data_IF_940812526528
#
_entry.id   IF_940812526528
#
_cell.length_a   1.000
_cell.length_b   1.000
_cell.length_c   1.000
_cell.angle_alpha   90.00
_cell.angle_beta   90.00
_cell.angle_gamma   90.00
#
_symmetry.space_group_name_H-M   'P 1'
#
loop_
_entity.id
_entity.type
_entity.pdbx_description
1 polymer ?
#
# COMPACT_ATOMS: atom_id res chain seq x y z
N UNK A 1 40.99 5.90 -26.78
CA UNK A 1 40.61 5.03 -24.97
C UNK A 1 39.68 5.37 -24.77
N UNK A 2 38.42 4.04 -24.88
CA UNK A 2 37.08 4.43 -24.49
C UNK A 2 36.74 4.24 -23.04
N UNK A 3 36.47 5.36 -22.71
CA UNK A 3 36.62 5.03 -21.18
C UNK A 3 35.30 4.08 -20.69
N UNK A 4 35.99 3.37 -20.04
CA UNK A 4 35.08 1.57 -19.75
C UNK A 4 33.76 2.60 -19.12
N UNK A 5 32.69 2.13 -19.40
CA UNK A 5 31.45 2.39 -19.05
C UNK A 5 31.29 1.33 -17.95
N UNK A 6 31.72 1.36 -16.00
CA UNK A 6 31.07 1.29 -15.36
C UNK A 6 29.53 0.54 -15.15
N UNK A 7 29.45 -0.20 -15.96
CA UNK A 7 28.01 -0.82 -15.54
C UNK A 7 28.01 -1.26 -13.90
N UNK A 8 27.41 -0.88 -13.72
CA UNK A 8 26.75 -1.12 -12.23
C UNK A 8 25.62 -2.17 -12.06
N UNK A 9 25.61 -3.15 -11.32
CA UNK A 9 24.87 -4.76 -11.16
C UNK A 9 23.97 -4.59 -10.35
N UNK A 10 23.58 -5.02 -9.96
CA UNK A 10 22.06 -5.76 -8.79
C UNK A 10 21.50 -6.89 -9.27
N UNK A 11 22.01 -8.13 -8.28
CA UNK A 11 21.36 -9.19 -9.03
C UNK A 11 19.46 -9.43 -8.27
N UNK A 12 18.75 -9.89 -8.40
CA UNK A 12 17.15 -10.25 -8.66
C UNK A 12 17.29 -11.36 -8.33
N UNK A 13 16.45 -11.68 -7.22
CA UNK A 13 15.94 -12.64 -6.66
C UNK A 13 14.74 -13.08 -6.14
N UNK A 14 14.39 -14.26 -6.62
CA UNK A 14 12.81 -14.26 -5.77
C UNK A 14 13.00 -15.27 -4.58
N UNK A 15 13.36 -15.55 -3.35
CA UNK A 15 12.90 -16.30 -2.89
C UNK A 15 14.19 -17.86 -3.08
N UNK A 16 15.32 -16.80 -3.23
CA UNK A 16 16.86 -17.74 -3.29
C UNK A 16 16.89 -17.73 -5.23
N UNK A 17 15.62 -17.99 -6.06
CA UNK A 17 16.15 -18.49 -7.24
C UNK A 17 16.38 -17.10 -8.18
N UNK A 18 17.06 -17.35 -8.54
CA UNK A 18 18.12 -16.26 -9.65
C UNK A 18 16.67 -15.68 -11.14
N UNK A 19 16.22 -14.64 -10.83
CA UNK A 19 15.15 -13.70 -11.49
C UNK A 19 15.95 -13.16 -13.04
N UNK A 20 16.96 -11.65 -12.58
CA UNK A 20 17.55 -11.38 -13.44
C UNK A 20 18.36 -10.14 -13.02
N UNK A 21 18.64 -9.31 -14.00
CA UNK A 21 19.88 -8.52 -13.43
C UNK A 21 19.45 -7.25 -14.04
N UNK A 22 19.42 -5.76 -12.64
CA UNK A 22 19.54 -4.63 -13.06
C UNK A 22 20.79 -4.29 -13.13
N UNK A 23 20.83 -3.55 -14.60
CA UNK A 23 21.88 -2.75 -14.51
C UNK A 23 21.82 -0.85 -14.38
N UNK A 24 23.11 -0.67 -13.67
CA UNK A 24 22.92 1.09 -13.93
C UNK A 24 23.93 1.43 -14.80
N UNK A 25 23.96 2.43 -15.97
CA UNK A 25 24.65 2.50 -17.16
C UNK A 25 24.39 3.84 -17.80
N UNK A 26 25.31 4.74 -17.41
CA UNK A 26 25.38 6.10 -17.60
C UNK A 26 23.94 7.17 -16.78
N UNK A 27 23.58 6.37 -16.11
CA UNK A 27 22.31 6.99 -15.09
C UNK A 27 21.43 6.18 -15.74
N UNK A 28 21.10 5.49 -16.23
CA UNK A 28 20.09 4.94 -17.05
C UNK A 28 19.93 3.43 -16.28
N UNK A 29 18.57 3.41 -15.65
CA UNK A 29 18.47 2.10 -15.03
C UNK A 29 17.61 0.90 -16.55
N UNK A 30 18.45 -0.77 -16.43
CA UNK A 30 17.74 -1.39 -17.22
C UNK A 30 17.55 -2.51 -16.39
N UNK A 31 16.34 -3.51 -16.96
CA UNK A 31 16.49 -4.80 -16.36
C UNK A 31 16.57 -6.16 -17.86
N UNK A 32 17.16 -7.28 -16.98
CA UNK A 32 17.32 -8.04 -17.92
C UNK A 32 16.99 -9.59 -17.19
N UNK A 33 15.94 -10.50 -17.68
CA UNK A 33 15.97 -11.64 -17.47
C UNK A 33 16.72 -12.79 -17.16
N UNK A 34 17.11 -13.41 -16.36
CA UNK A 34 18.16 -14.65 -16.24
C UNK A 34 17.32 -15.59 -17.47
N UNK A 35 17.97 -16.42 -18.63
CA UNK A 35 17.46 -16.98 -19.51
C UNK A 35 16.57 -17.92 -18.57
N UNK A 36 17.51 -18.65 -17.46
CA UNK A 36 16.96 -19.99 -16.63
C UNK A 36 15.52 -19.29 -16.24
N UNK A 37 15.00 -18.42 -15.53
CA UNK A 37 13.74 -18.18 -15.16
C UNK A 37 13.03 -17.70 -16.57
N UNK A 38 13.47 -17.94 -17.53
CA UNK A 38 12.51 -17.77 -18.34
C UNK A 38 11.86 -19.26 -18.74
N UNK A 39 12.70 -20.32 -18.70
CA UNK A 39 11.97 -21.98 -18.79
C UNK A 39 12.13 -22.41 -17.09
N UNK A 40 11.90 -22.08 -16.40
CA UNK A 40 11.79 -22.72 -14.65
C UNK A 40 9.84 -22.56 -15.03
N UNK A 41 9.22 -23.53 -14.56
CA UNK A 41 8.18 -23.76 -14.03
C UNK A 41 7.95 -22.79 -12.98
N UNK A 42 6.42 -22.48 -13.08
CA UNK A 42 6.57 -20.90 -12.17
C UNK A 42 6.79 -19.83 -12.28
N UNK A 43 8.03 -19.48 -13.45
CA UNK A 43 8.82 -18.59 -13.86
C UNK A 43 7.59 -17.70 -14.28
N UNK A 44 7.77 -16.12 -13.88
CA UNK A 44 6.69 -15.37 -14.24
C UNK A 44 7.45 -13.39 -13.96
N UNK A 45 7.07 -12.95 -14.59
CA UNK A 45 7.36 -11.30 -14.82
C UNK A 45 7.58 -10.54 -13.25
N UNK A 46 8.06 -9.88 -12.98
CA UNK A 46 8.40 -9.17 -11.95
C UNK A 46 7.40 -8.26 -11.67
N UNK A 47 6.87 -7.37 -12.76
CA UNK A 47 5.77 -6.87 -13.00
C UNK A 47 5.16 -6.85 -14.59
N UNK A 48 3.76 -6.41 -14.55
CA UNK A 48 3.15 -6.41 -15.92
C UNK A 48 3.92 -5.64 -16.31
N UNK A 49 3.99 -4.36 -15.86
CA UNK A 49 4.76 -3.38 -17.03
C UNK A 49 6.22 -3.66 -17.69
N UNK A 50 6.86 -5.24 -16.97
CA UNK A 50 8.51 -5.52 -17.34
C UNK A 50 8.19 -6.89 -17.87
N UNK A 51 7.10 -6.80 -18.76
CA UNK A 51 6.79 -8.75 -19.15
C UNK A 51 8.21 -9.22 -19.63
N UNK A 52 8.09 -10.65 -19.24
CA UNK A 52 9.18 -11.44 -19.48
C UNK A 52 9.90 -11.87 -21.16
N UNK A 53 10.59 -11.18 -21.29
CA UNK A 53 11.47 -11.36 -22.49
C UNK A 53 12.84 -11.33 -22.54
N UNK A 54 13.54 -12.10 -23.27
CA UNK A 54 14.78 -12.27 -23.38
C UNK A 54 15.98 -10.93 -23.51
N UNK A 55 15.13 -9.93 -24.12
CA UNK A 55 15.99 -8.77 -24.30
C UNK A 55 16.20 -7.98 -23.52
N UNK A 56 16.80 -7.01 -23.34
CA UNK A 56 17.13 -6.31 -22.34
C UNK A 56 16.10 -5.28 -22.29
N UNK A 57 14.83 -5.09 -20.92
CA UNK A 57 13.95 -4.25 -20.99
C UNK A 57 14.89 -2.39 -20.71
N UNK A 58 14.60 -1.52 -21.36
CA UNK A 58 15.10 -0.03 -21.44
C UNK A 58 13.92 0.88 -21.23
N UNK A 59 14.10 2.12 -20.59
CA UNK A 59 13.29 3.04 -20.72
C UNK A 59 12.49 3.33 -18.98
N UNK A 60 11.58 3.72 -18.98
CA UNK A 60 10.95 4.68 -17.68
C UNK A 60 9.82 3.51 -17.07
N UNK A 61 9.54 2.27 -18.01
CA UNK A 61 8.77 1.24 -16.82
C UNK A 61 9.94 0.58 -15.95
N UNK A 62 10.92 0.68 -16.66
CA UNK A 62 12.09 0.34 -15.69
C UNK A 62 12.27 0.87 -14.16
N UNK A 63 12.83 2.20 -14.75
CA UNK A 63 12.42 3.23 -13.54
C UNK A 63 11.31 3.21 -12.90
N UNK A 64 10.36 3.47 -13.46
CA UNK A 64 9.07 3.26 -12.26
C UNK A 64 8.85 1.81 -11.42
N UNK A 65 9.21 1.09 -12.18
CA UNK A 65 9.17 -0.13 -11.29
C UNK A 65 9.56 -0.15 -9.85
N UNK A 66 10.77 -0.14 -10.17
CA UNK A 66 12.42 0.12 -8.97
C UNK A 66 12.20 1.04 -8.16
N UNK A 67 11.59 2.06 -8.90
CA UNK A 67 11.58 3.64 -7.81
C UNK A 67 9.98 3.46 -6.83
N UNK A 68 9.49 2.73 -7.56
CA UNK A 68 7.68 2.56 -6.37
C UNK A 68 8.22 1.59 -5.36
N UNK A 69 9.34 0.98 -5.46
CA UNK A 69 9.78 -0.11 -4.36
C UNK A 69 10.01 0.75 -2.78
N UNK A 70 10.67 2.09 -3.11
CA UNK A 70 11.14 3.05 -2.12
C UNK A 70 10.25 3.79 -1.83
N UNK A 71 10.40 5.02 -0.45
CA UNK A 71 9.64 5.37 -0.18
C UNK A 71 9.11 6.91 -1.06
N UNK A 72 7.95 7.46 -1.07
CA UNK A 72 7.84 8.33 -1.91
C UNK A 72 8.76 9.74 -1.63
N UNK A 73 8.91 10.11 -0.30
CA UNK A 73 9.19 11.79 -0.18
C UNK A 73 10.48 11.56 -0.20
N UNK A 74 11.23 12.68 -1.33
CA UNK A 74 12.41 12.63 -1.76
C UNK A 74 13.57 13.31 -0.40
N UNK A 75 12.64 13.73 1.12
CA UNK A 75 13.37 13.78 2.36
C UNK A 75 13.77 12.51 2.65
N UNK A 76 12.93 11.76 2.83
CA UNK A 76 12.85 10.03 3.75
C UNK A 76 13.97 9.37 2.47
N UNK A 77 14.36 9.52 1.16
CA UNK A 77 15.42 8.98 0.63
C UNK A 77 16.46 9.64 1.08
N UNK A 78 16.68 11.15 1.18
CA UNK A 78 18.26 11.58 1.48
C UNK A 78 18.31 10.98 3.01
N UNK A 79 17.86 11.39 3.85
CA UNK A 79 17.78 10.73 5.01
C UNK A 79 18.48 8.86 5.00
N UNK A 80 17.49 7.99 4.31
CA UNK A 80 17.95 6.99 4.23
C UNK A 80 19.67 6.81 3.25
N UNK A 81 19.95 7.63 2.39
CA UNK A 81 20.92 7.46 1.79
C UNK A 81 22.14 7.82 3.21
N UNK A 82 21.79 9.75 3.95
CA UNK A 82 22.98 9.87 4.58
C UNK A 82 23.25 8.43 6.00
N UNK A 83 21.84 7.75 6.46
CA UNK A 83 21.68 6.38 7.44
C UNK A 83 22.58 5.68 6.88
N UNK A 84 22.59 4.84 5.46
CA UNK A 84 22.95 3.69 5.13
C UNK A 84 24.22 3.80 4.24
N UNK A 85 24.82 4.92 4.10
CA UNK A 85 25.35 5.58 3.50
C UNK A 85 26.15 5.06 1.61
N UNK A 86 24.64 5.27 1.20
CA UNK A 86 24.41 5.42 -0.17
C UNK A 86 24.98 6.00 -0.83
N UNK A 87 25.51 5.60 -2.22
CA UNK A 87 25.67 6.50 -2.68
C UNK A 87 24.84 7.60 -3.20
N UNK A 88 23.72 7.65 -3.34
CA UNK A 88 23.04 8.79 -4.17
C UNK A 88 21.49 8.43 -3.40
N UNK A 89 20.45 8.99 -3.28
CA UNK A 89 19.13 8.91 -3.09
C UNK A 89 18.27 8.53 -4.49
N UNK A 90 19.16 8.10 -5.13
CA UNK A 90 18.29 7.39 -6.34
C UNK A 90 18.41 5.83 -6.21
N UNK A 91 17.32 5.16 -7.11
CA UNK A 91 16.22 4.05 -6.61
C UNK A 91 17.49 2.64 -6.56
N UNK A 92 18.57 3.18 -7.42
CA UNK A 92 19.64 2.09 -7.52
C UNK A 92 20.27 1.71 -6.77
N UNK A 93 20.81 2.84 -5.98
CA UNK A 93 21.71 3.45 -4.90
C UNK A 93 21.47 2.90 -3.56
N UNK A 94 19.53 3.26 -3.39
CA UNK A 94 19.57 3.13 -2.71
C UNK A 94 18.66 1.35 -2.31
N UNK A 95 18.49 0.31 -3.73
CA UNK A 95 17.94 -0.45 -3.08
C UNK A 95 19.40 -1.44 -2.87
N UNK A 96 20.57 -1.00 -3.42
CA UNK A 96 22.05 -1.71 -2.97
C UNK A 96 21.84 -1.60 -1.71
N UNK A 97 21.45 -0.84 -0.45
CA UNK A 97 21.31 -0.89 0.67
C UNK A 97 19.95 -1.86 1.62
N UNK A 98 18.80 -1.73 0.86
CA UNK A 98 17.33 -2.19 1.91
C UNK A 98 16.86 -3.20 0.64
N UNK A 99 17.37 -3.10 -0.11
CA UNK A 99 16.71 -4.67 -1.05
C UNK A 99 16.83 -5.81 -0.57
N UNK A 100 16.95 -6.16 0.10
CA UNK A 100 16.59 -7.50 0.76
C UNK A 100 15.39 -7.99 1.54
N UNK A 101 14.67 -6.76 1.82
CA UNK A 101 13.34 -7.27 1.93
C UNK A 101 12.52 -6.06 1.71
N UNK A 102 11.93 -5.84 0.19
CA UNK A 102 11.38 -4.96 -0.26
C UNK A 102 9.73 -5.50 0.06
N UNK A 103 8.31 -4.59 -0.14
CA UNK A 103 7.17 -5.22 -0.58
C UNK A 103 7.33 -6.47 -1.85
N UNK A 104 6.36 -7.00 -1.82
CA UNK A 104 6.40 -8.19 -3.01
C UNK A 104 7.79 -9.53 -2.90
N UNK A 105 8.16 -9.85 -3.68
CA UNK A 105 8.90 -11.42 -3.67
C UNK A 105 10.53 -10.89 -3.89
N UNK A 106 11.30 -9.48 -4.20
CA UNK A 106 11.96 -9.34 -4.95
C UNK A 106 12.79 -9.10 -3.89
N UNK A 107 14.10 -9.75 -4.24
CA UNK A 107 15.71 -9.34 -3.10
C UNK A 107 16.74 -8.61 -4.42
N UNK A 108 17.28 -8.11 -3.73
CA UNK A 108 18.43 -6.87 -4.42
C UNK A 108 19.96 -7.53 -3.60
N UNK A 109 20.69 -7.69 -4.45
CA UNK A 109 22.17 -8.28 -4.16
C UNK A 109 23.53 -7.60 -5.11
N UNK A 110 24.91 -7.87 -4.09
CA UNK A 110 26.10 -7.38 -5.34
C UNK A 110 26.30 -8.81 -5.81
N UNK A 111 25.92 -10.20 -5.29
CA UNK A 111 26.28 -11.71 -5.63
C UNK A 111 25.29 -11.97 -6.10
N UNK A 112 25.25 -12.86 -6.85
CA UNK A 112 24.39 -13.94 -7.21
C UNK A 112 23.50 -14.49 -6.58
N UNK A 113 22.18 -14.89 -6.49
CA UNK A 113 21.87 -15.91 -5.27
C UNK A 113 21.97 -17.33 -5.76
N UNK A 114 22.29 -18.24 -5.00
CA UNK A 114 22.80 -19.47 -4.95
C UNK A 114 21.71 -20.61 -5.80
N UNK A 115 20.69 -20.13 -5.84
CA UNK A 115 19.12 -21.46 -5.96
C UNK A 115 18.62 -21.76 -4.94
N UNK A 116 19.24 -21.49 -3.84
CA UNK A 116 18.46 -22.12 -2.63
C UNK A 116 17.98 -21.26 -1.89
N UNK A 117 16.80 -21.67 -0.82
CA UNK A 117 16.21 -20.71 0.16
C UNK A 117 17.10 -20.11 0.97
N UNK A 118 17.50 -18.83 1.54
CA UNK A 118 18.16 -18.56 2.50
C UNK A 118 17.54 -18.99 3.84
N UNK A 119 18.61 -19.62 4.62
CA UNK A 119 18.24 -20.25 6.06
C UNK A 119 17.55 -19.26 6.94
N UNK A 120 16.32 -19.20 7.83
CA UNK A 120 15.88 -18.03 8.53
C UNK A 120 17.02 -17.87 9.72
N UNK A 121 17.38 -16.43 9.89
CA UNK A 121 18.14 -16.11 11.02
C UNK A 121 17.57 -14.76 11.34
N UNK A 122 16.83 -15.17 12.79
CA UNK A 122 16.31 -14.57 13.78
C UNK A 122 16.49 -14.06 15.12
N UNK A 123 16.54 -13.27 16.22
CA UNK A 123 17.02 -13.04 16.99
C UNK A 123 15.16 -12.39 17.95
N UNK A 124 14.79 -13.31 18.29
CA UNK A 124 14.03 -13.02 19.60
C UNK A 124 13.70 -11.58 20.25
N UNK A 125 13.29 -11.28 20.45
CA UNK A 125 13.20 -9.26 21.24
C UNK A 125 11.77 -9.83 22.30
N UNK A 126 12.68 -9.17 23.26
CA UNK A 126 11.52 -8.52 24.59
C UNK A 126 10.54 -7.68 23.49
N UNK A 127 9.65 -7.17 25.50
CA UNK A 127 8.65 -6.48 24.89
C UNK A 127 9.56 -4.94 24.41
N UNK A 128 10.55 -4.68 26.01
CA UNK A 128 11.00 -3.38 25.73
C UNK A 128 11.83 -2.97 25.03
N UNK A 129 12.77 -4.03 23.78
CA UNK A 129 13.40 -3.96 22.55
C UNK A 129 12.57 -3.60 21.29
N UNK A 130 11.06 -4.25 21.39
CA UNK A 130 10.07 -3.98 20.63
C UNK A 130 9.82 -2.30 20.49
N UNK A 131 9.60 -1.90 21.97
CA UNK A 131 9.38 -0.67 21.94
C UNK A 131 10.44 0.60 21.58
N UNK A 132 11.32 -0.21 22.24
CA UNK A 132 12.67 0.70 21.33
C UNK A 132 13.14 1.08 20.12
N UNK A 133 12.56 0.10 19.36
CA UNK A 133 12.70 -0.35 18.00
C UNK A 133 11.80 0.68 17.64
N UNK A 134 10.07 0.81 18.23
CA UNK A 134 9.41 1.59 17.26
C UNK A 134 9.52 3.21 17.91
N UNK A 135 10.47 3.74 18.84
CA UNK A 135 10.74 4.97 19.37
C UNK A 135 11.85 5.39 18.50
N UNK A 136 12.47 4.75 17.94
CA UNK A 136 13.90 4.95 17.26
C UNK A 136 13.15 5.23 15.63
N UNK A 137 12.06 4.43 15.14
CA UNK A 137 11.14 4.51 14.03
C UNK A 137 10.83 5.90 14.27
N UNK A 138 10.02 6.53 15.33
CA UNK A 138 9.86 7.80 15.39
C UNK A 138 11.25 9.13 15.57
N UNK A 139 11.93 8.71 16.02
CA UNK A 139 12.82 10.09 16.05
C UNK A 139 13.75 10.41 14.67
N UNK A 140 13.82 9.26 14.08
CA UNK A 140 14.20 9.37 12.54
C UNK A 140 13.51 9.79 11.60
N UNK A 141 12.45 10.23 11.66
CA UNK A 141 11.56 11.31 10.82
C UNK A 141 11.56 12.19 11.41
N UNK A 142 11.53 13.17 12.67
CA UNK A 142 11.49 14.47 13.77
C UNK A 142 12.99 15.14 12.88
N UNK A 143 14.02 14.28 12.69
CA UNK A 143 14.68 14.95 12.08
C UNK A 143 14.90 15.53 10.63
N UNK A 144 14.11 14.84 10.07
CA UNK A 144 14.10 14.86 8.31
C UNK A 144 12.91 16.04 7.94
N UNK A 145 12.41 16.70 8.71
CA UNK A 145 11.05 17.18 8.60
C UNK A 145 11.69 18.94 8.54
N UNK A 146 12.65 19.28 7.81
CA UNK A 146 13.04 20.87 7.51
C UNK A 146 12.65 21.23 6.18
N UNK A 147 11.41 20.52 5.48
CA UNK A 147 11.23 20.90 4.11
C UNK A 147 9.96 21.10 3.72
N UNK A 148 10.02 21.94 3.63
CA UNK A 148 8.50 23.00 2.36
C UNK A 148 8.26 21.77 1.78
N UNK A 149 7.07 20.89 1.71
CA UNK A 149 6.65 20.45 0.33
C UNK A 149 5.19 20.48 0.75
N UNK A 150 4.37 21.05 -0.23
CA UNK A 150 2.80 21.30 -0.85
C UNK A 150 1.87 20.56 -0.38
N UNK A 151 0.44 21.31 -0.34
CA UNK A 151 -0.63 20.97 0.39
C UNK A 151 -1.15 19.85 -0.54
N UNK A 152 -1.09 18.36 0.00
CA UNK A 152 -1.93 17.68 -0.01
C UNK A 152 -1.37 16.33 0.71
N UNK A 153 -2.24 16.10 2.34
CA UNK A 153 -1.59 15.21 2.67
C UNK A 153 -1.94 13.95 2.68
N UNK A 154 -1.08 13.16 2.28
CA UNK A 154 -1.04 11.37 2.04
C UNK A 154 -0.96 11.45 3.61
N UNK A 155 -2.46 10.70 4.10
CA UNK A 155 -2.18 10.52 5.53
C UNK A 155 -1.36 8.97 5.56
N UNK A 156 -1.71 8.20 4.91
CA UNK A 156 -0.89 6.75 4.45
C UNK A 156 0.59 6.85 4.22
N UNK A 157 0.79 8.00 3.11
CA UNK A 157 2.30 7.72 2.59
C UNK A 157 3.43 8.56 3.04
N UNK A 158 2.82 9.36 4.68
CA UNK A 158 4.04 9.94 5.39
C UNK A 158 4.25 9.06 6.47
N UNK A 159 3.36 8.34 6.92
CA UNK A 159 3.08 7.37 8.43
C UNK A 159 5.13 6.71 8.33
N UNK A 160 5.06 7.04 9.30
CA UNK A 160 6.94 5.73 9.75
C UNK A 160 6.06 4.60 10.62
N UNK A 161 6.82 3.81 9.53
CA UNK A 161 6.78 2.43 9.59
C UNK A 161 7.97 1.48 10.14
N UNK A 162 8.24 0.19 10.71
CA UNK A 162 9.15 -0.55 11.13
C UNK A 162 8.47 -1.95 10.33
N UNK A 163 9.30 -3.16 10.33
CA UNK A 163 8.55 -4.42 10.19
C UNK A 163 9.86 -5.69 11.00
N UNK A 164 8.72 -6.50 11.65
CA UNK A 164 9.28 -7.55 12.43
C UNK A 164 8.92 -8.64 11.79
N UNK A 165 9.27 -10.09 12.37
CA UNK A 165 8.81 -11.34 12.11
C UNK A 165 8.29 -12.18 13.24
N UNK A 166 7.07 -12.27 12.94
CA UNK A 166 6.42 -13.01 14.44
C UNK A 166 7.05 -15.09 13.68
N UNK A 167 7.25 -15.20 14.77
CA UNK A 167 7.73 -16.84 14.60
C UNK A 167 7.81 -17.27 15.70
N UNK A 168 6.87 -18.81 15.75
CA UNK A 168 6.62 -19.00 16.78
C UNK A 168 5.62 -18.62 17.93
N UNK A 169 5.38 -17.14 18.02
CA UNK A 169 4.53 -16.89 18.94
C UNK A 169 5.18 -15.72 19.59
N UNK A 170 6.53 -15.44 18.85
CA UNK A 170 7.34 -14.40 19.50
C UNK A 170 7.77 -13.44 18.29
N UNK A 171 8.16 -12.02 18.83
CA UNK A 171 8.44 -10.94 18.02
C UNK A 171 10.08 -11.32 17.79
N UNK A 172 10.60 -11.51 16.57
CA UNK A 172 12.22 -11.16 16.50
C UNK A 172 12.55 -10.28 15.01
N UNK A 173 13.62 -9.43 15.24
CA UNK A 173 14.39 -9.12 14.76
C UNK A 173 14.57 -9.77 13.55
N UNK A 174 14.61 -9.59 12.28
CA UNK A 174 15.31 -10.40 10.85
C UNK A 174 16.56 -9.95 10.98
N UNK A 175 16.95 -11.05 9.99
CA UNK A 175 18.71 -10.81 9.80
C UNK A 175 18.87 -11.12 8.15
N UNK A 176 19.92 -10.57 7.61
CA UNK A 176 20.51 -11.30 6.34
C UNK A 176 19.00 -10.69 4.85
N UNK A 177 18.56 -11.87 4.44
CA UNK A 177 17.57 -11.95 3.90
C UNK A 177 16.30 -12.59 4.20
N UNK A 178 16.07 -13.01 5.46
CA UNK A 178 15.36 -13.26 6.66
C UNK A 178 14.03 -12.17 6.28
N UNK A 179 13.02 -12.87 6.23
CA UNK A 179 11.57 -11.87 5.69
C UNK A 179 10.82 -11.48 6.93
N UNK A 180 10.74 -10.19 6.81
CA UNK A 180 9.60 -9.49 7.75
C UNK A 180 8.46 -10.12 7.68
N UNK A 181 7.33 -10.40 8.69
CA UNK A 181 6.10 -10.76 8.43
C UNK A 181 5.05 -9.93 8.61
N UNK A 182 5.36 -8.63 9.44
CA UNK A 182 4.19 -8.14 10.15
C UNK A 182 4.74 -6.34 9.66
N UNK A 183 3.82 -5.37 9.28
CA UNK A 183 4.45 -3.70 9.39
C UNK A 183 4.01 -3.23 10.56
N UNK A 184 4.63 -2.68 11.15
CA UNK A 184 3.95 -1.59 12.62
C UNK A 184 4.42 -0.06 11.76
N UNK A 185 3.09 0.24 12.03
CA UNK A 185 2.88 1.87 12.06
C UNK A 185 2.48 2.27 13.27
N UNK A 186 3.03 3.09 13.76
CA UNK A 186 3.39 3.90 14.74
C UNK A 186 2.36 5.05 14.55
N UNK A 187 1.89 5.79 15.57
CA UNK A 187 0.79 7.14 15.37
C UNK A 187 1.65 8.68 14.61
N UNK A 188 1.55 8.48 13.58
CA UNK A 188 1.70 9.87 12.75
C UNK A 188 2.06 11.12 13.06
N UNK A 189 3.06 11.03 13.80
CA UNK A 189 2.52 12.77 14.78
C UNK A 189 2.17 13.64 13.92
N UNK A 190 2.15 14.90 15.07
CA UNK A 190 1.68 15.85 14.63
C UNK A 190 2.07 16.72 14.04
N UNK A 191 1.79 17.41 12.64
CA UNK A 191 2.22 18.25 11.90
C UNK A 191 1.84 19.82 11.93
N UNK A 192 2.85 20.03 12.76
CA UNK A 192 2.56 21.62 13.52
C UNK A 192 2.93 22.36 12.42
N UNK A 193 2.88 22.70 11.02
CA UNK A 193 2.88 23.24 9.79
C UNK A 193 1.91 22.84 9.13
N UNK A 194 0.69 22.24 9.34
CA UNK A 194 -0.54 21.69 8.48
C UNK A 194 -1.81 22.03 10.02
N UNK A 195 -1.48 22.24 10.77
CA UNK A 195 -2.33 22.07 12.25
C UNK A 195 -3.07 21.49 12.52
N UNK A 196 -3.02 19.80 12.24
CA UNK A 196 -3.97 18.90 11.69
C UNK A 196 -3.12 17.61 13.03
N UNK A 197 -3.83 17.03 13.91
CA UNK A 197 -2.84 16.33 15.19
C UNK A 197 -3.42 14.31 14.17
N UNK A 198 -3.08 14.41 13.95
CA UNK A 198 -2.87 12.44 13.46
C UNK A 198 -2.54 11.40 14.39
N UNK A 199 -2.49 11.98 15.57
CA UNK A 199 -2.04 10.83 16.69
C UNK A 199 -3.09 9.98 16.85
N UNK A 200 -4.59 10.10 16.73
CA UNK A 200 -5.53 8.52 16.27
C UNK A 200 -5.11 7.87 15.65
N UNK A 201 -4.23 7.74 13.93
CA UNK A 201 -3.82 7.77 13.43
C UNK A 201 -4.18 5.89 13.27
N UNK A 202 -3.56 5.61 14.35
CA UNK A 202 -3.65 3.66 14.65
C UNK A 202 -4.93 2.99 14.93
N UNK A 203 -5.97 4.00 15.89
CA UNK A 203 -7.19 3.68 15.92
C UNK A 203 -7.93 4.13 14.79
N UNK A 204 -8.16 4.88 14.04
CA UNK A 204 -8.40 5.56 12.65
C UNK A 204 -8.09 4.07 12.07
N UNK A 205 -7.19 3.67 11.23
CA UNK A 205 -6.75 2.67 10.20
C UNK A 205 -7.16 0.86 10.80
N UNK A 206 -6.97 1.03 12.08
CA UNK A 206 -7.69 -0.04 12.68
C UNK A 206 -8.98 -0.41 12.45
N UNK A 207 -9.79 0.64 12.96
CA UNK A 207 -11.03 0.43 13.04
C UNK A 207 -11.63 1.00 11.35
N UNK A 208 -11.21 1.88 10.25
CA UNK A 208 -11.30 1.36 8.94
C UNK A 208 -11.12 0.14 8.50
N UNK A 209 -10.13 -0.48 8.57
CA UNK A 209 -10.09 -1.95 8.64
C UNK A 209 -10.83 -3.11 8.95
N UNK A 210 -10.87 -3.06 9.83
CA UNK A 210 -11.87 -3.63 10.66
C UNK A 210 -13.64 -3.82 9.98
N UNK A 211 -13.51 -2.78 9.82
CA UNK A 211 -15.55 -2.19 9.66
C UNK A 211 -15.20 -2.73 8.06
N UNK A 212 -13.94 -2.63 7.25
CA UNK A 212 -14.11 -3.31 6.10
C UNK A 212 -14.34 -4.90 5.70
N UNK A 213 -13.44 -5.03 6.83
CA UNK A 213 -13.44 -6.69 7.35
C UNK A 213 -14.85 -7.08 7.36
N UNK A 214 -15.56 -6.58 8.68
CA UNK A 214 -16.98 -7.04 8.83
C UNK A 214 -17.77 -6.53 7.68
N UNK A 215 -17.86 -5.97 7.19
CA UNK A 215 -18.29 -5.65 5.81
C UNK A 215 -18.17 -6.57 4.24
N UNK A 216 -17.42 -7.59 4.72
CA UNK A 216 -17.01 -8.73 4.37
C UNK A 216 -16.33 -8.18 2.50
N UNK A 217 -15.35 -7.69 3.12
CA UNK A 217 -14.29 -6.79 2.13
C UNK A 217 -12.96 -7.92 2.34
N UNK A 218 -12.11 -8.53 1.28
CA UNK A 218 -10.96 -8.87 1.52
C UNK A 218 -9.84 -7.65 1.89
N UNK A 219 -9.92 -7.21 3.06
CA UNK A 219 -8.38 -6.44 3.79
C UNK A 219 -7.31 -7.64 4.53
N UNK A 220 -6.61 -6.42 4.91
CA UNK A 220 -4.97 -7.00 5.16
C UNK A 220 -5.50 -7.09 6.78
N UNK A 221 -4.98 -8.17 7.40
CA UNK A 221 -5.22 -8.21 8.81
C UNK A 221 -4.59 -7.27 9.61
N UNK A 222 -4.77 -6.92 10.94
CA UNK A 222 -4.38 -6.01 11.46
C UNK A 222 -5.09 -5.73 13.00
N UNK A 223 -4.30 -5.51 13.50
CA UNK A 223 -4.93 -5.53 15.94
C UNK A 223 -3.81 -3.84 16.11
N UNK A 224 -4.40 -3.76 16.95
CA UNK A 224 -3.59 -2.30 17.96
C UNK A 224 -2.62 -3.40 19.22
N UNK A 225 -1.74 -2.98 18.89
CA UNK A 225 -0.60 -3.47 20.46
C UNK A 225 -0.13 -2.45 20.72
N UNK A 226 0.56 -3.09 22.13
CA UNK A 226 1.13 -2.01 22.86
C UNK A 226 2.53 -2.62 23.60
N UNK A 227 3.56 -2.10 23.72
CA UNK A 227 4.55 -2.25 24.17
C UNK A 227 5.09 -1.43 24.67
N UNK A 228 5.36 -1.30 26.04
CA UNK A 228 5.61 -0.77 27.27
C UNK A 228 4.89 0.44 26.69
N UNK A 229 5.25 2.35 26.79
CA UNK A 229 4.32 2.77 26.33
C UNK A 229 4.33 3.50 24.62
N UNK A 230 4.59 2.51 24.10
CA UNK A 230 4.47 2.59 22.48
C UNK A 230 3.30 1.56 21.90
N UNK A 231 2.26 2.86 21.40
CA UNK A 231 1.27 1.84 21.01
C UNK A 231 1.27 2.08 19.89
N UNK A 232 0.97 0.83 18.52
CA UNK A 232 0.96 0.49 17.24
C UNK A 232 -0.16 -0.03 16.72
N UNK A 233 0.01 0.33 15.38
CA UNK A 233 -0.89 -0.49 14.37
C UNK A 233 -0.18 -1.91 14.02
N UNK A 234 -0.16 -2.84 14.37
CA UNK A 234 0.44 -4.20 13.51
C UNK A 234 -0.31 -4.55 12.39
N UNK A 235 0.07 -4.68 11.52
CA UNK A 235 -0.45 -5.18 9.91
C UNK A 235 0.41 -6.49 9.63
N UNK A 236 -0.39 -7.80 9.19
CA UNK A 236 0.31 -9.21 9.12
C UNK A 236 0.47 -8.52 7.24
N UNK A 237 1.35 -8.57 6.75
CA UNK A 237 2.08 -8.80 5.19
C UNK A 237 1.16 -10.11 4.43
N UNK A 238 0.44 -9.52 4.21
CA UNK A 238 0.18 -10.77 2.86
C UNK A 238 0.51 -10.53 1.67
N UNK A 239 1.77 -10.61 1.67
CA UNK A 239 3.05 -10.79 0.44
C UNK A 239 4.06 -11.60 1.19
N UNK A 240 3.52 -12.53 2.13
CA UNK A 240 4.27 -13.22 3.34
C UNK A 240 3.24 -14.52 2.97
N UNK A 241 3.89 -15.90 3.53
CA UNK A 241 3.68 -17.21 3.67
C UNK A 241 4.47 -17.68 4.64
N UNK A 242 3.42 -18.42 6.25
CA UNK A 242 4.65 -19.23 6.72
C UNK A 242 4.61 -20.90 6.26
N UNK A 243 5.18 -21.62 6.15
CA UNK A 243 5.07 -22.49 5.70
C UNK A 243 6.01 -23.78 5.71
N UNK A 244 6.08 -24.59 7.16
CA UNK A 244 6.74 -25.26 7.66
C UNK A 244 7.85 -24.34 8.47
N UNK A 245 9.04 -24.19 8.25
CA UNK A 245 10.39 -23.57 8.45
C UNK A 245 10.82 -22.51 7.36
N UNK A 246 9.45 -22.27 6.65
CA UNK A 246 9.93 -20.97 5.37
C UNK A 246 9.22 -20.22 6.24
N UNK A 247 9.85 -18.75 5.02
CA UNK A 247 8.58 -17.87 5.29
C UNK A 247 8.93 -17.23 3.66
N UNK A 248 7.69 -17.55 2.83
CA UNK A 248 7.79 -17.62 1.11
C UNK A 248 7.60 -16.18 0.86
N UNK A 249 8.33 -15.06 0.30
CA UNK A 249 7.50 -14.10 -0.11
C UNK A 249 7.05 -14.17 -1.40
N UNK A 250 6.06 -13.77 -1.64
CA UNK A 250 4.74 -13.70 -2.34
C UNK A 250 4.83 -12.46 -3.97
N UNK A 251 5.06 -12.77 -4.86
CA UNK A 251 5.26 -11.72 -6.26
C UNK A 251 3.89 -10.53 -5.56
N UNK A 252 4.57 -9.35 -5.71
CA UNK A 252 3.18 -8.58 -5.87
C UNK A 252 3.72 -7.37 -6.26
N UNK A 253 3.15 -6.34 -7.04
CA UNK A 253 3.07 -4.86 -6.89
C UNK A 253 2.05 -3.88 -7.04
N UNK A 254 1.99 -2.60 -6.33
CA UNK A 254 1.10 -1.64 -7.03
C UNK A 254 0.89 -1.32 -8.26
N UNK A 255 -0.28 -0.80 -8.18
CA UNK A 255 -1.35 -0.44 -9.80
C UNK A 255 -0.28 0.76 -10.76
N UNK A 256 0.57 1.62 -9.53
CA UNK A 256 1.28 2.72 -10.32
C UNK A 256 2.39 1.52 -10.95
N UNK A 257 2.93 0.58 -10.11
CA UNK A 257 4.15 -0.35 -10.82
C UNK A 257 3.32 -1.64 -12.08
N UNK A 258 2.24 -1.64 -11.47
CA UNK A 258 1.73 -2.45 -13.31
C UNK A 258 1.33 -1.83 -14.21
N UNK A 259 0.93 -0.79 -14.08
CA UNK A 259 1.00 0.40 -15.24
C UNK A 259 2.23 1.41 -15.49
N UNK A 260 3.00 1.21 -15.01
CA UNK A 260 4.45 1.84 -15.24
C UNK A 260 4.34 3.64 -14.89
N UNK A 261 3.84 3.75 -13.85
CA UNK A 261 4.16 5.25 -13.49
C UNK A 261 4.65 5.35 -12.03
N UNK A 262 5.54 6.58 -12.16
CA UNK A 262 6.24 6.90 -11.05
C UNK A 262 5.58 7.06 -10.04
N UNK A 263 6.48 6.86 -8.81
CA UNK A 263 5.84 7.21 -7.40
C UNK A 263 5.31 8.03 -6.89
N UNK A 264 5.97 9.80 -7.79
CA UNK A 264 5.46 11.07 -7.59
C UNK A 264 3.99 11.36 -8.18
N UNK A 265 4.20 10.52 -9.38
CA UNK A 265 2.01 10.92 -10.39
C UNK A 265 1.28 9.66 -8.92
N UNK A 266 1.04 9.35 -7.99
CA UNK A 266 0.32 8.25 -7.53
C UNK A 266 -1.16 8.51 -7.60
N UNK A 267 -1.51 10.00 -7.62
CA UNK A 267 -3.20 10.62 -7.81
C UNK A 267 -2.84 11.01 -9.17
N UNK A 268 -4.86 10.66 -9.20
CA UNK A 268 -4.75 10.87 -10.70
C UNK A 268 -4.42 12.61 -11.05
N UNK A 269 -5.11 13.06 -10.81
CA UNK A 269 -5.15 14.82 -10.74
C UNK A 269 -3.65 14.91 -10.92
N UNK A 270 -2.62 14.28 -10.50
CA UNK A 270 -0.85 14.56 -10.71
C UNK A 270 -0.74 13.65 -11.97
N UNK A 271 -1.61 12.86 -12.66
CA UNK A 271 -1.00 11.91 -13.85
C UNK A 271 -1.30 10.33 -13.75
N UNK A 272 -1.49 10.33 -12.62
CA UNK A 272 -1.21 8.66 -12.08
C UNK A 272 -2.59 8.13 -12.44
N UNK A 273 -2.81 6.84 -12.12
CA UNK A 273 -3.74 5.78 -12.39
C UNK A 273 -4.91 6.82 -11.88
N UNK A 274 -6.29 6.77 -12.19
CA UNK A 274 -7.67 6.44 -12.29
C UNK A 274 -8.35 5.15 -11.78
N UNK A 275 -9.32 5.26 -11.75
CA UNK A 275 -10.26 4.31 -11.51
C UNK A 275 -10.79 3.59 -12.74
N UNK A 276 -10.44 4.43 -13.84
CA UNK A 276 -11.01 3.63 -15.01
C UNK A 276 -9.93 2.86 -15.65
N UNK A 277 -8.64 2.96 -15.73
CA UNK A 277 -7.10 2.68 -15.89
C UNK A 277 -6.97 1.26 -14.56
N UNK A 278 -7.50 1.00 -13.46
CA UNK A 278 -7.29 0.29 -13.06
C UNK A 278 -8.86 -0.70 -13.34
N UNK A 279 -9.88 -0.41 -13.13
CA UNK A 279 -10.72 -1.32 -13.84
C UNK A 279 -10.74 -2.10 -15.36
N UNK A 280 -9.45 -1.45 -16.15
CA UNK A 280 -9.47 -1.95 -16.93
C UNK A 280 -8.12 -2.99 -17.12
N UNK A 281 -7.28 -2.49 -16.25
CA UNK A 281 -5.85 -3.68 -15.89
C UNK A 281 -6.59 -4.91 -14.63
N UNK A 282 -7.35 -4.80 -13.92
CA UNK A 282 -8.24 -5.71 -13.47
C UNK A 282 -9.56 -6.35 -14.63
N UNK A 283 -9.71 -6.08 -15.57
CA UNK A 283 -9.97 -7.03 -16.65
C UNK A 283 -9.47 -8.00 -16.89
N UNK A 284 -7.61 -8.20 -16.70
CA UNK A 284 -7.03 -9.33 -16.97
C UNK A 284 -7.02 -9.76 -15.68
N UNK A 285 -7.53 -9.63 -14.75
CA UNK A 285 -7.28 -10.51 -13.48
C UNK A 285 -7.78 -12.04 -14.01
N UNK A 286 -7.17 -13.11 -13.55
CA UNK A 286 -7.74 -14.47 -12.99
C UNK A 286 -9.33 -14.78 -12.66
N UNK A 287 -9.74 -13.57 -12.01
CA UNK A 287 -10.61 -13.18 -11.04
C UNK A 287 -11.71 -12.13 -11.52
N UNK A 288 -11.24 -11.38 -12.85
CA UNK A 288 -11.65 -10.09 -13.59
C UNK A 288 -13.49 -9.89 -12.98
N UNK A 289 -13.68 -10.62 -12.83
CA UNK A 289 -15.35 -10.37 -12.42
C UNK A 289 -15.21 -9.91 -11.14
N UNK A 290 -14.90 -10.63 -10.18
CA UNK A 290 -15.25 -9.91 -8.97
C UNK A 290 -14.07 -9.32 -8.04
N UNK A 291 -12.83 -9.23 -8.86
CA UNK A 291 -11.80 -8.03 -8.50
C UNK A 291 -12.22 -6.71 -9.07
N UNK A 292 -13.20 -6.96 -10.00
CA UNK A 292 -13.87 -5.57 -10.44
C UNK A 292 -14.25 -5.19 -9.80
N UNK A 293 -15.67 -5.91 -9.25
CA UNK A 293 -16.61 -5.78 -8.31
C UNK A 293 -16.30 -5.03 -6.83
N UNK A 294 -15.35 -5.90 -6.74
CA UNK A 294 -14.26 -5.77 -5.35
C UNK A 294 -14.07 -4.23 -4.93
N UNK A 295 -13.18 -3.89 -6.27
CA UNK A 295 -12.95 -3.11 -6.67
C UNK A 295 -13.54 -1.55 -6.54
N UNK A 296 -14.62 -1.50 -7.56
CA UNK A 296 -15.62 -0.64 -7.27
C UNK A 296 -16.58 -0.56 -5.99
N UNK A 297 -17.22 -1.80 -5.61
CA UNK A 297 -17.56 -1.65 -4.09
C UNK A 297 -16.50 -1.22 -3.16
N UNK A 298 -15.10 -1.06 -3.50
CA UNK A 298 -14.47 -0.77 -1.98
C UNK A 298 -13.89 0.99 -2.63
N UNK A 299 -14.49 1.63 -3.65
CA UNK A 299 -14.40 2.89 -4.40
C UNK A 299 -15.88 3.95 -3.31
N UNK A 300 -16.95 3.16 -3.38
CA UNK A 300 -17.67 3.87 -2.74
C UNK A 300 -18.04 3.57 -0.71
N UNK A 301 -17.66 2.52 -0.18
CA UNK A 301 -16.81 2.68 1.22
C UNK A 301 -15.68 3.53 1.23
N UNK A 302 -15.16 3.59 0.70
CA UNK A 302 -13.71 4.97 0.67
C UNK A 302 -14.70 6.22 0.88
N UNK A 303 -15.84 6.43 -0.22
CA UNK A 303 -16.88 7.99 -0.20
C UNK A 303 -17.56 7.34 0.89
N UNK A 304 -18.17 6.58 1.40
CA UNK A 304 -18.83 6.29 3.17
C UNK A 304 -17.68 6.53 4.37
N UNK A 305 -16.58 6.58 3.95
CA UNK A 305 -15.80 6.58 5.66
C UNK A 305 -15.07 8.28 5.15
N UNK A 306 -15.13 8.85 3.97
CA UNK A 306 -14.02 9.56 3.66
C UNK A 306 -12.91 9.40 3.63
N UNK A 307 -12.48 8.49 3.02
CA UNK A 307 -11.03 7.76 2.64
C UNK A 307 -10.24 8.55 1.76
N UNK A 308 -9.72 9.31 2.01
CA UNK A 308 -9.22 10.52 1.00
C UNK A 308 -8.37 10.04 0.54
N UNK A 309 -7.35 9.16 0.85
CA UNK A 309 -5.94 8.99 0.50
C UNK A 309 -6.16 7.44 -0.63
N UNK A 310 -7.31 6.91 -1.05
CA UNK A 310 -7.31 5.50 -1.46
C UNK A 310 -6.89 6.14 -2.86
N UNK A 311 -4.93 6.61 -3.50
CA UNK A 311 -4.33 6.10 -4.16
C UNK A 311 -4.29 5.15 -4.98
N UNK A 312 -3.84 4.83 -6.33
CA UNK A 312 -3.15 4.41 -6.56
C UNK A 312 -2.14 2.77 -6.10
N UNK A 313 -1.60 3.44 -5.59
CA UNK A 313 -0.44 2.77 -4.79
C UNK A 313 -1.22 2.15 -3.57
N UNK A 314 -2.65 2.55 -2.91
CA UNK A 314 -3.60 2.02 -1.92
C UNK A 314 -3.91 0.26 -2.58
N UNK A 315 -3.68 0.44 -4.06
CA UNK A 315 -3.96 -0.77 -4.34
C UNK A 315 -3.27 -1.91 -5.27
N UNK A 316 -3.15 -3.30 -4.92
CA UNK A 316 -1.79 -4.26 -5.42
C UNK A 316 -2.81 -5.23 -5.94
N UNK A 317 -1.55 -6.04 -7.02
CA UNK A 317 -1.84 -7.37 -7.54
C UNK A 317 -1.03 -8.32 -7.39
N UNK A 318 -1.36 -9.36 -6.53
CA UNK A 318 -0.70 -10.73 -6.63
C UNK A 318 -0.50 -11.21 -7.57
N UNK A 319 1.06 -11.46 -8.27
CA UNK A 319 1.55 -12.15 -9.18
C UNK A 319 1.81 -13.42 -9.18
N UNK A 320 1.05 -14.25 -9.81
CA UNK A 320 0.87 -16.05 -9.90
C UNK A 320 1.60 -16.34 -11.28
N UNK A 321 1.53 -17.48 -11.26
CA UNK A 321 2.67 -17.93 -12.56
C UNK A 321 1.76 -17.83 -13.53
N UNK A 322 0.00 -17.96 -13.53
CA UNK A 322 -0.72 -18.11 -14.62
C UNK A 322 -1.37 -16.66 -14.94
N UNK A 323 -1.21 -15.81 -13.67
CA UNK A 323 -1.96 -14.27 -14.41
C UNK A 323 -1.78 -13.41 -12.62
N UNK A 324 -2.83 -12.41 -12.87
CA UNK A 324 -2.51 -11.94 -11.14
C UNK A 324 -4.06 -11.81 -11.27
N UNK A 325 -4.05 -11.52 -9.72
CA UNK A 325 -5.49 -11.01 -8.95
C UNK A 325 -5.38 -9.89 -8.19
N UNK A 326 -6.41 -9.45 -7.30
CA UNK A 326 -6.48 -7.83 -6.60
C UNK A 326 -5.88 -8.51 -4.73
N UNK A 327 -5.04 -7.84 -4.45
CA UNK A 327 -4.60 -8.26 -3.34
C UNK A 327 -5.88 -7.82 -2.34
N UNK A 328 -5.64 -8.44 -0.82
CA UNK A 328 -6.07 -7.46 -0.20
C UNK A 328 -6.13 -5.78 0.47
N UNK A 329 -7.28 -5.25 0.26
CA UNK A 329 -7.41 -3.96 0.93
C UNK A 329 -6.15 -3.69 1.92
N UNK A 330 -5.27 -2.49 1.69
CA UNK A 330 -5.05 -1.97 3.19
C UNK A 330 -4.66 -0.37 3.05
N UNK A 331 -4.55 0.18 4.58
CA UNK A 331 -4.08 1.67 4.63
C UNK A 331 -4.82 2.49 4.15
N UNK A 332 -5.86 2.34 4.84
CA UNK A 332 -7.21 3.02 4.97
C UNK A 332 -7.18 3.71 5.97
N UNK A 333 -7.48 4.66 5.78
CA UNK A 333 -7.96 6.36 6.96
C UNK A 333 -8.96 6.81 6.53
N UNK A 334 -10.22 6.90 8.04
CA UNK A 334 -11.02 8.28 7.55
C UNK A 334 -10.34 9.52 7.41
N UNK A 335 -11.24 10.72 6.55
CA UNK A 335 -10.84 12.06 7.29
C UNK A 335 -11.80 12.45 8.01
N UNK A 336 -12.42 11.30 8.81
CA UNK A 336 -13.84 11.99 9.59
C UNK A 336 -13.23 12.68 11.03
N UNK A 337 -12.27 11.95 11.85
CA UNK A 337 -11.27 12.78 13.00
C UNK A 337 -11.16 14.07 13.24
N UNK A 338 -10.71 14.07 11.39
CA UNK A 338 -9.88 15.47 11.42
C UNK A 338 -10.43 16.53 10.97
N UNK A 339 -12.16 16.38 10.90
CA UNK A 339 -12.92 17.55 10.33
C UNK A 339 -12.59 18.73 10.89
N UNK A 340 -12.41 19.60 10.31
CA UNK A 340 -12.23 21.29 11.08
C UNK A 340 -10.80 21.33 11.69
N UNK A 341 -10.15 20.88 11.58
CA UNK A 341 -8.40 20.88 11.82
C UNK A 341 -7.64 21.17 10.41
N UNK A 342 -7.22 21.80 10.42
CA UNK A 342 -5.81 22.30 9.76
C UNK A 342 -6.65 22.98 8.51
N UNK A 343 -6.56 22.53 7.23
CA UNK A 343 -7.19 22.82 5.97
C UNK A 343 -8.46 21.25 5.38
N UNK A 344 -8.63 20.36 6.50
CA UNK A 344 -9.51 19.02 6.39
C UNK A 344 -10.82 19.74 6.63
N UNK A 345 -11.66 20.15 5.48
CA UNK A 345 -13.19 20.70 5.47
C UNK A 345 -14.10 19.92 4.82
N UNK A 346 -14.83 19.65 5.25
CA UNK A 346 -15.67 18.74 4.47
C UNK A 346 -16.08 19.10 2.96
N UNK A 347 -16.29 20.42 2.77
CA UNK A 347 -16.39 20.82 1.42
C UNK A 347 -14.96 20.98 0.58
N UNK A 348 -13.86 21.22 1.17
CA UNK A 348 -12.74 20.90 0.50
C UNK A 348 -11.96 19.63 0.03
N UNK A 349 -12.27 18.60 0.91
CA UNK A 349 -11.28 17.65 0.92
C UNK A 349 -11.77 16.89 -0.44
N UNK A 350 -11.05 16.07 -1.48
CA UNK A 350 -11.34 15.27 -2.38
C UNK A 350 -10.68 13.90 -2.22
N UNK A 351 -11.62 13.14 -2.65
CA UNK A 351 -11.22 11.61 -2.98
C UNK A 351 -10.17 11.53 -4.29
N UNK A 352 -9.26 10.62 -3.64
CA UNK A 352 -7.93 10.21 -4.62
C UNK A 352 -8.34 9.93 -5.74
N UNK A 353 -9.50 9.30 -6.47
CA UNK A 353 -9.83 8.86 -7.64
C UNK A 353 -11.43 9.72 -8.08
N UNK A 354 -11.60 9.70 -9.30
CA UNK A 354 -12.59 10.49 -9.66
C UNK A 354 -14.00 9.61 -9.50
N UNK A 355 -14.79 10.27 -9.47
CA UNK A 355 -16.21 9.45 -9.82
C UNK A 355 -16.75 10.42 -10.99
N UNK A 356 -16.78 9.66 -12.11
CA UNK A 356 -17.17 9.78 -13.33
C UNK A 356 -18.45 9.38 -13.65
N UNK A 357 -19.42 10.89 -13.75
CA UNK A 357 -21.13 10.92 -13.70
C UNK A 357 -21.50 11.30 -15.40
N UNK A 358 -22.46 12.22 -15.23
CA UNK A 358 -22.69 13.42 -16.32
C UNK A 358 -21.47 14.64 -16.51
N UNK A 359 -21.24 14.54 -15.26
CA UNK A 359 -20.05 15.27 -14.45
C UNK A 359 -19.05 14.97 -14.21
N UNK A 360 -17.58 15.01 -14.03
CA UNK A 360 -16.63 14.56 -13.09
C UNK A 360 -17.03 14.75 -11.66
N UNK A 361 -16.46 14.06 -10.45
CA UNK A 361 -16.97 14.61 -9.60
C UNK A 361 -15.36 14.19 -8.64
N UNK A 362 -15.05 15.07 -8.03
CA UNK A 362 -13.60 14.94 -7.43
C UNK A 362 -13.68 15.58 -5.37
N UNK A 363 -14.52 16.30 -5.36
CA UNK A 363 -14.57 16.56 -3.79
C UNK A 363 -15.69 16.08 -3.19
N UNK A 364 -15.12 15.50 -2.22
CA UNK A 364 -16.20 13.88 -1.15
C UNK A 364 -17.86 14.46 -0.90
N UNK A 365 -17.97 15.47 -0.57
CA UNK A 365 -19.15 16.23 -0.33
C UNK A 365 -20.24 16.47 -1.77
N UNK A 366 -19.39 16.62 -2.71
CA UNK A 366 -20.13 16.64 -3.89
C UNK A 366 -20.55 15.24 -4.95
N UNK A 367 -19.90 13.96 -4.34
CA UNK A 367 -20.50 13.03 -4.65
C UNK A 367 -21.91 12.43 -3.75
N UNK A 368 -22.44 12.02 -4.92
CA UNK A 368 -24.11 11.64 -4.13
C UNK A 368 -24.44 9.97 -5.03
N UNK A 369 -25.50 9.52 -4.30
CA UNK A 369 -25.84 7.90 -4.49
C UNK A 369 -26.13 7.90 -6.18
N UNK A 370 -26.80 8.26 -6.71
CA UNK A 370 -27.15 8.69 -8.28
C UNK A 370 -26.30 8.74 -9.27
N UNK A 371 -24.79 9.37 -8.65
CA UNK A 371 -23.61 8.75 -9.45
C UNK A 371 -22.85 7.60 -9.98
N UNK A 372 -23.24 7.16 -8.64
CA UNK A 372 -22.06 5.59 -8.80
C UNK A 372 -23.17 4.49 -10.26
N UNK A 373 -24.69 4.42 -10.33
CA UNK A 373 -24.89 4.02 -11.48
C UNK A 373 -24.34 4.42 -12.77
N UNK A 374 -24.10 5.58 -12.91
CA UNK A 374 -23.56 6.29 -13.94
C UNK A 374 -21.98 5.76 -14.27
N UNK A 375 -21.31 6.01 -13.19
CA UNK A 375 -20.05 5.42 -13.05
C UNK A 375 -19.73 4.14 -13.23
N UNK A 376 -20.29 3.51 -12.78
CA UNK A 376 -20.17 1.77 -12.97
C UNK A 376 -20.44 1.59 -14.27
N UNK A 377 -21.53 2.28 -15.24
CA UNK A 377 -21.81 1.87 -16.15
C UNK A 377 -20.59 2.86 -17.37
N UNK A 378 -19.51 3.58 -16.93
CA UNK A 378 -18.29 3.62 -17.36
C UNK A 378 -17.09 2.75 -17.62
N UNK A 379 -17.21 2.10 -16.30
CA UNK A 379 -16.00 1.16 -15.94
C UNK A 379 -17.15 -0.07 -16.34
N UNK A 380 -18.06 -0.56 -17.14
CA UNK A 380 -18.16 -1.72 -17.65
C UNK A 380 -19.06 -2.76 -16.04
N UNK A 381 -19.50 -1.90 -15.78
CA UNK A 381 -20.54 -2.42 -14.72
C UNK A 381 -21.85 -2.20 -14.96
N UNK A 382 -23.25 -3.22 -14.83
CA UNK A 382 -24.33 -2.86 -15.00
C UNK A 382 -24.86 -2.15 -13.77
N UNK A 383 -26.21 -1.40 -14.54
CA UNK A 383 -27.06 -0.35 -13.41
C UNK A 383 -27.68 -0.89 -12.40
N UNK A 384 -27.93 -2.59 -12.60
CA UNK A 384 -28.56 -3.32 -11.49
C UNK A 384 -27.51 -3.96 -10.54
N UNK A 385 -26.47 -3.81 -11.18
CA UNK A 385 -24.88 -4.52 -10.49
C UNK A 385 -25.21 -3.71 -9.29
N UNK A 386 -24.25 -2.52 -9.66
CA UNK A 386 -24.36 -1.21 -9.21
C UNK A 386 -25.23 -0.68 -7.93
N UNK A 387 -26.95 -0.83 -8.34
CA UNK A 387 -27.82 -0.69 -7.15
C UNK A 387 -27.80 -2.00 -6.34
N UNK A 388 -27.59 -3.10 -6.88
CA UNK A 388 -27.63 -4.31 -5.76
C UNK A 388 -26.00 -3.93 -4.53
N UNK A 389 -25.11 -3.38 -4.77
CA UNK A 389 -24.42 -2.81 -4.15
C UNK A 389 -24.45 -1.67 -2.87
N UNK A 390 -25.19 -0.51 -3.52
CA UNK A 390 -25.63 0.30 -2.71
C UNK A 390 -27.04 -0.38 -1.69
N UNK A 391 -27.66 -1.20 -1.99
CA UNK A 391 -28.39 -2.20 -1.55
C UNK A 391 -27.30 -2.21 -0.19
N UNK A 392 -26.53 -3.47 -0.55
CA UNK A 392 -26.61 -4.55 0.17
C UNK A 392 -25.62 -3.29 1.29
N UNK A 393 -24.54 -2.28 1.05
CA UNK A 393 -24.36 -1.46 1.87
C UNK A 393 -25.30 -0.67 2.31
N UNK A 394 -26.64 -0.17 2.04
CA UNK A 394 -27.80 0.06 3.05
C UNK A 394 -28.20 -1.11 3.97
N UNK A 395 -28.20 -1.93 3.65
CA UNK A 395 -28.34 -2.94 4.70
C UNK A 395 -26.96 -3.51 5.84
N UNK A 396 -26.00 -3.49 5.02
CA UNK A 396 -24.68 -3.93 6.16
C UNK A 396 -24.00 -2.99 6.71
N UNK A 397 -24.06 -2.05 6.81
CA UNK A 397 -23.28 -1.15 6.75
C UNK A 397 -23.26 -0.58 8.47
N UNK A 398 -24.44 -0.63 8.93
CA UNK A 398 -24.76 0.07 10.88
C UNK A 398 -24.61 -1.38 11.62
N UNK A 399 -24.96 -2.57 10.75
CA UNK A 399 -24.24 -3.72 11.81
C UNK A 399 -23.26 -4.00 11.79
N UNK A 400 -22.17 -3.88 10.34
CA UNK A 400 -20.73 -3.83 10.28
C UNK A 400 -19.92 -2.99 11.05
N UNK A 401 -20.19 -1.64 11.24
CA UNK A 401 -19.56 -0.72 12.11
C UNK A 401 -20.09 -0.77 13.53
N UNK A 402 -21.31 -2.19 14.16
CA UNK A 402 -21.70 -2.11 15.57
C UNK A 402 -20.78 -3.06 16.04
N UNK A 403 -19.85 -3.83 15.01
CA UNK A 403 -19.13 -5.10 14.87
C UNK A 403 -18.36 -5.23 15.20
N UNK A 404 -18.04 -3.83 14.76
CA UNK A 404 -16.20 -3.52 14.61
C UNK A 404 -15.96 -2.52 15.96
N UNK A 405 -17.16 -1.84 16.70
CA UNK A 405 -17.15 -1.09 18.06
C UNK A 405 -16.57 -2.39 18.76
N UNK A 406 -17.31 -3.49 18.58
CA UNK A 406 -17.47 -4.37 19.75
C UNK A 406 -15.91 -5.25 19.74
N UNK A 407 -15.48 -5.12 18.46
CA UNK A 407 -14.29 -6.14 18.61
C UNK A 407 -13.11 -5.27 19.19
N UNK A 408 -13.42 -3.74 19.86
CA UNK A 408 -12.08 -3.11 20.06
C UNK A 408 -11.49 -3.89 20.88
N UNK A 409 -9.95 -4.09 21.74
CA UNK A 409 -9.42 -4.12 22.35
C UNK A 409 -8.94 -2.99 23.25
N UNK A 410 -8.16 -3.05 24.87
CA UNK A 410 -8.35 -1.90 25.93
C UNK A 410 -7.32 -1.07 25.34
N UNK A 411 -7.00 -1.13 24.30
CA UNK A 411 -5.79 0.13 23.47
C UNK A 411 -6.42 1.10 22.67
N UNK A 412 -7.69 0.52 22.09
CA UNK A 412 -8.37 1.31 20.90
C UNK A 412 -9.21 2.41 22.08
N UNK A 413 -8.96 3.41 21.01
CA UNK A 413 -9.57 4.94 21.41
C UNK A 413 -11.01 4.70 21.01
N UNK A 414 -12.02 3.88 22.17
CA UNK A 414 -13.66 4.32 21.28
C UNK A 414 -14.11 5.80 20.49
N UNK A 415 -13.94 6.62 21.09
CA UNK A 415 -13.94 8.09 20.41
C UNK A 415 -13.84 8.27 19.31
N UNK A 416 -12.57 7.81 18.51
CA UNK A 416 -12.51 8.19 16.94
C UNK A 416 -13.51 6.97 16.37
N UNK A 417 -13.41 5.67 17.00
CA UNK A 417 -14.43 4.79 16.49
C UNK A 417 -16.03 5.12 15.93
N UNK A 418 -16.74 5.82 17.27
CA UNK A 418 -18.15 6.68 17.21
C UNK A 418 -17.75 7.65 16.53
N UNK A 419 -16.87 8.51 15.99
CA UNK A 419 -16.80 9.42 15.45
C UNK A 419 -16.89 9.18 13.83
N UNK A 420 -16.45 8.12 13.73
CA UNK A 420 -16.21 7.40 12.30
C UNK A 420 -17.40 6.78 11.92
N UNK A 421 -18.17 6.09 13.36
CA UNK A 421 -19.52 5.83 12.99
C UNK A 421 -20.67 6.57 12.71
N UNK A 422 -20.85 7.46 13.30
CA UNK A 422 -21.51 8.54 13.23
C UNK A 422 -21.27 8.71 11.82
N UNK A 423 -20.41 10.04 11.33
CA UNK A 423 -20.38 10.26 9.99
C UNK A 423 -20.44 9.45 8.64
N UNK A 424 -20.13 7.88 8.67
CA UNK A 424 -20.17 7.21 8.00
C UNK A 424 -21.99 6.92 7.83
N UNK A 425 -22.37 6.59 8.98
CA UNK A 425 -24.09 6.64 9.30
C UNK A 425 -24.57 7.57 8.27
N UNK A 426 -24.28 8.91 8.80
CA UNK A 426 -24.91 10.23 8.12
C UNK A 426 -24.53 10.19 6.51
N UNK A 427 -23.61 9.88 5.82
CA UNK A 427 -23.36 9.67 4.98
C UNK A 427 -24.22 8.41 4.38
N UNK A 428 -24.28 7.42 4.58
CA UNK A 428 -24.83 5.99 4.34
C UNK A 428 -26.42 6.49 4.21
N UNK A 429 -26.82 7.25 4.71
CA UNK A 429 -28.86 7.90 4.72
C UNK A 429 -28.81 9.09 3.32
N UNK A 430 -27.86 9.47 3.08
CA UNK A 430 -28.16 9.74 1.52
C UNK A 430 -28.29 8.61 0.79
N UNK A 431 -27.71 7.09 0.54
CA UNK A 431 -28.05 6.03 -0.16
C UNK A 431 -29.60 5.67 0.23
N UNK A 432 -29.63 5.05 1.54
CA UNK A 432 -30.68 5.08 2.09
C UNK A 432 -32.07 6.11 1.20
N UNK A 433 -31.70 7.33 1.06
CA UNK A 433 -32.92 8.03 0.85
C UNK A 433 -33.39 7.89 -0.85
N UNK A 434 -32.12 7.87 -1.68
CA UNK A 434 -31.92 7.38 -3.25
C UNK A 434 -32.46 6.13 -3.10
N UNK A 435 -32.21 5.21 -2.45
CA UNK A 435 -32.74 3.95 -2.77
C UNK A 435 -34.69 3.58 -2.63
N UNK A 436 -35.15 4.39 -1.49
CA UNK A 436 -36.09 4.67 -1.27
C UNK A 436 -37.52 5.76 -2.12
N UNK A 437 -36.70 6.71 -2.87
CA UNK A 437 -37.45 7.25 -3.96
C UNK A 437 -36.95 7.31 -5.13
#
# INVERSE_FOLDING_TARGET
MGRKSHTRTLFCSMNGFPVGELYLKNGRMSFKYNPAWLEVEGGRAISLSLPMQRAEIKGDAVHAYFDNLLPDTSAIREQMKDRLGAYSARPFDLLDKVGKDCVGALTFTQVPATGEMPPLSLTPLSEGEVAQIIRNTRLEKMLGMNSDDGFRISLAGAQEKTALTLWEGRWCRPHGSTPTTHIFKPPILHHESLGIDLSSSVDNEWFCQTFMKNLGLDVADCDIAQFEDQKVLVVERFDRRIEGDTIFRLPQEDMCQALGKVSGSKYEETGGPGSQQVMELLSGSKNAYDDRLEFFRVQIVFWLLAAIDGHAKNFSIALDQDGFRLTPIYDVLSAYPYFGQGNIQAKKITMAMKVHSKNTHYKWNEILPRHWPEHGKRQGIDKKQTLGILAYLDEKVEEALTSTLKQANAHFDMAVGEVITERTITCLRKITTFLKG
#
